data_IF_014136686451
#
_entry.id   IF_014136686451
#
_cell.length_a   1.000
_cell.length_b   1.000
_cell.length_c   1.000
_cell.angle_alpha   90.00
_cell.angle_beta   90.00
_cell.angle_gamma   90.00
#
_symmetry.space_group_name_H-M   'P 1'
#
loop_
_entity.id
_entity.type
_entity.pdbx_description
1 polymer ?
#
# COMPACT_ATOMS: atom_id res chain seq x y z
N UNK A 1 4.58 -14.28 14.94
CA UNK A 1 5.45 -14.60 14.07
C UNK A 1 4.67 -14.98 12.88
N UNK A 2 3.26 -15.71 12.69
CA UNK A 2 2.28 -16.04 11.52
C UNK A 2 1.60 -14.84 10.88
N UNK A 3 1.45 -13.69 11.29
CA UNK A 3 1.08 -12.15 10.43
C UNK A 3 2.24 -12.34 9.56
N UNK A 4 3.19 -12.34 9.48
CA UNK A 4 4.81 -11.86 8.18
C UNK A 4 4.24 -12.76 7.04
N UNK A 5 3.87 -13.83 7.31
CA UNK A 5 4.24 -14.43 6.84
C UNK A 5 2.41 -14.47 5.32
N UNK A 6 1.47 -14.37 6.14
CA UNK A 6 0.49 -13.96 5.61
C UNK A 6 0.50 -12.60 4.67
N UNK A 7 0.67 -12.01 4.99
CA UNK A 7 1.09 -10.04 4.76
C UNK A 7 1.77 -10.37 3.25
N UNK A 8 3.16 -11.33 3.23
CA UNK A 8 4.19 -11.34 2.34
C UNK A 8 3.14 -12.45 0.69
N UNK A 9 2.66 -13.53 1.54
CA UNK A 9 1.72 -13.79 0.38
C UNK A 9 1.05 -12.76 -0.18
N UNK A 10 -0.10 -12.15 0.54
CA UNK A 10 -0.90 -11.33 0.02
C UNK A 10 -0.12 -10.28 -0.75
N UNK A 11 1.03 -9.92 -0.94
CA UNK A 11 2.28 -8.68 -1.43
C UNK A 11 2.63 -10.11 -2.66
N UNK A 12 3.07 -10.60 -2.33
CA UNK A 12 3.17 -11.72 -4.06
C UNK A 12 2.10 -12.22 -4.76
N UNK A 13 1.02 -12.61 -4.25
CA UNK A 13 -0.39 -12.64 -5.13
C UNK A 13 -0.82 -10.88 -5.47
N UNK A 14 -0.54 -10.34 -5.22
CA UNK A 14 -0.80 -8.58 -5.73
C UNK A 14 -0.40 -8.12 -6.64
N UNK A 15 1.33 -8.85 -6.96
CA UNK A 15 2.56 -8.66 -7.44
C UNK A 15 2.07 -9.36 -8.72
N UNK A 16 1.19 -10.50 -8.55
CA UNK A 16 1.38 -11.32 -9.41
C UNK A 16 0.50 -11.09 -10.96
N UNK A 17 1.41 -11.63 -12.16
CA UNK A 17 0.58 -10.67 -13.79
C UNK A 17 0.81 -12.06 -14.09
N UNK A 18 -0.58 -12.56 -15.18
CA UNK A 18 -0.59 -13.61 -15.79
C UNK A 18 -0.46 -15.45 -15.19
N UNK A 19 -0.31 -15.45 -13.73
CA UNK A 19 -0.17 -16.28 -13.16
C UNK A 19 1.34 -16.43 -12.94
N UNK A 20 2.09 -15.74 -13.07
CA UNK A 20 3.70 -15.87 -12.95
C UNK A 20 3.66 -15.65 -11.47
N UNK A 21 3.90 -17.07 -10.44
CA UNK A 21 3.86 -16.92 -9.27
C UNK A 21 5.34 -16.72 -8.76
N UNK A 22 6.41 -17.62 -9.02
CA UNK A 22 7.52 -17.93 -9.10
C UNK A 22 8.42 -16.46 -9.43
N UNK A 23 7.82 -15.80 -10.45
CA UNK A 23 8.42 -14.39 -10.59
C UNK A 23 7.80 -13.16 -9.71
N UNK A 24 6.62 -13.18 -9.41
CA UNK A 24 6.15 -12.09 -8.34
C UNK A 24 7.18 -12.55 -6.78
N UNK A 25 7.82 -14.32 -6.74
CA UNK A 25 8.01 -14.41 -5.52
C UNK A 25 9.57 -14.22 -5.45
N UNK A 26 9.87 -14.46 -6.64
CA UNK A 26 11.65 -13.66 -6.86
C UNK A 26 11.85 -12.36 -6.64
N UNK A 27 10.51 -11.62 -7.22
CA UNK A 27 10.83 -10.30 -7.36
C UNK A 27 10.61 -9.89 -5.45
N UNK A 28 9.80 -10.31 -4.90
CA UNK A 28 9.30 -10.22 -3.63
C UNK A 28 10.70 -10.25 -2.38
N UNK A 29 11.28 -11.41 -3.03
CA UNK A 29 12.64 -12.21 -2.05
C UNK A 29 13.79 -11.00 -2.53
N UNK A 30 14.01 -11.36 -3.67
CA UNK A 30 15.11 -10.26 -3.93
C UNK A 30 14.92 -8.57 -3.65
N UNK A 31 13.42 -8.41 -3.69
CA UNK A 31 13.41 -6.71 -3.04
C UNK A 31 13.99 -6.72 -1.55
N UNK A 32 13.56 -8.12 -0.16
CA UNK A 32 13.98 -7.97 0.74
C UNK A 32 15.48 -8.39 0.76
N UNK A 33 16.12 -8.63 0.19
CA UNK A 33 17.35 -8.95 0.13
C UNK A 33 18.66 -8.14 0.09
N UNK A 34 17.91 -7.01 -1.53
CA UNK A 34 17.93 -5.71 -1.33
C UNK A 34 18.26 -4.83 0.05
N UNK A 35 16.99 -4.50 0.53
CA UNK A 35 16.68 -3.99 1.63
C UNK A 35 17.73 -4.43 3.00
N UNK A 36 18.06 -5.51 2.72
CA UNK A 36 19.01 -6.25 4.65
C UNK A 36 20.34 -5.68 3.36
N UNK A 37 20.94 -5.88 2.68
CA UNK A 37 21.81 -5.00 2.47
C UNK A 37 22.03 -3.34 2.14
N UNK A 38 20.92 -2.92 2.29
CA UNK A 38 20.99 -1.89 2.27
C UNK A 38 20.38 -0.63 3.86
N UNK A 39 20.07 -1.62 4.45
CA UNK A 39 19.61 -1.09 6.05
C UNK A 39 20.21 -1.59 6.77
N UNK A 40 20.89 -3.30 6.55
CA UNK A 40 21.56 -3.95 7.42
C UNK A 40 20.26 -4.17 8.47
N UNK A 41 19.01 -4.04 8.36
CA UNK A 41 18.08 -4.40 9.39
C UNK A 41 17.41 -5.79 8.90
N UNK A 42 16.18 -6.63 9.77
CA UNK A 42 15.63 -7.62 9.08
C UNK A 42 14.45 -6.83 8.09
N UNK A 43 14.24 -7.18 6.70
CA UNK A 43 13.25 -6.88 5.95
C UNK A 43 12.08 -6.69 6.17
N UNK A 44 11.43 -7.43 7.03
CA UNK A 44 10.05 -8.16 7.80
C UNK A 44 10.02 -7.19 8.04
N UNK A 45 10.74 -6.43 9.17
CA UNK A 45 10.50 -5.04 9.94
C UNK A 45 9.93 -3.90 9.00
N UNK A 46 11.01 -3.72 8.20
CA UNK A 46 11.31 -2.58 7.53
C UNK A 46 9.05 -3.02 6.06
N UNK A 47 8.96 -3.95 6.42
CA UNK A 47 7.99 -4.74 5.31
C UNK A 47 6.80 -3.74 6.34
N UNK A 48 6.65 -4.06 7.23
CA UNK A 48 5.51 -4.42 8.45
C UNK A 48 5.40 -2.61 8.85
N UNK A 49 6.63 -1.99 8.65
CA UNK A 49 6.66 -0.28 9.25
C UNK A 49 6.11 0.11 8.15
N UNK A 50 6.63 -0.04 7.14
CA UNK A 50 6.09 1.00 5.90
C UNK A 50 4.72 0.34 5.59
N UNK A 51 3.70 -0.68 5.93
CA UNK A 51 2.82 -1.45 5.97
C UNK A 51 1.79 -0.88 6.31
N UNK A 52 2.13 -0.28 8.27
CA UNK A 52 1.96 0.40 9.02
C UNK A 52 1.50 2.01 8.66
N UNK A 53 2.65 2.84 7.81
CA UNK A 53 2.76 3.97 7.81
C UNK A 53 1.67 4.02 6.16
N UNK A 54 1.96 3.74 5.42
CA UNK A 54 0.87 3.38 4.19
C UNK A 54 -0.41 2.84 4.66
N UNK A 55 -0.35 2.05 5.60
CA UNK A 55 -2.47 2.03 5.76
C UNK A 55 -3.55 3.13 6.14
N UNK A 56 -4.07 3.28 5.20
CA UNK A 56 -5.48 4.45 5.59
C UNK A 56 -5.99 4.19 6.47
N UNK A 57 -6.62 4.74 7.03
CA UNK A 57 -7.55 5.11 8.54
C UNK A 57 -8.89 5.33 7.71
N UNK A 58 -8.82 6.01 6.76
CA UNK A 58 -10.60 6.71 5.98
C UNK A 58 -10.02 6.36 4.62
N UNK A 59 -11.25 6.38 3.99
CA UNK A 59 -10.98 5.87 2.12
C UNK A 59 -12.56 6.85 1.98
N UNK A 60 -12.42 7.14 0.56
CA UNK A 60 -13.54 8.13 -0.06
C UNK A 60 -13.89 7.59 -0.88
N UNK A 61 -15.87 7.18 -1.09
CA UNK A 61 -15.83 6.59 -2.00
C UNK A 61 -17.14 7.26 -2.83
N UNK A 62 -17.44 7.30 -3.81
CA UNK A 62 -18.60 7.62 -4.42
C UNK A 62 -19.27 7.04 -4.00
N UNK A 63 -21.02 8.04 -3.56
CA UNK A 63 -22.41 7.96 -3.27
C UNK A 63 -23.00 8.53 -4.05
N UNK A 64 -23.81 7.91 -4.74
CA UNK A 64 -25.42 8.67 -5.52
C UNK A 64 -26.39 9.00 -4.54
N UNK A 65 -26.57 10.12 -4.38
CA UNK A 65 -27.74 10.31 -3.21
C UNK A 65 -28.86 11.97 -3.99
N UNK A 66 -29.92 11.74 -3.95
CA UNK A 66 -30.16 12.04 -4.53
C UNK A 66 -30.48 13.04 -5.85
N UNK A 67 -30.33 12.47 -6.77
CA UNK A 67 -29.54 12.38 -8.68
C UNK A 67 -28.22 12.84 -8.38
N UNK A 68 -27.16 13.70 -7.38
CA UNK A 68 -25.89 13.97 -7.78
C UNK A 68 -25.11 12.49 -6.40
N UNK A 69 -23.46 13.16 -7.36
CA UNK A 69 -22.77 12.18 -6.72
C UNK A 69 -21.81 13.12 -5.51
N UNK A 70 -21.85 12.12 -4.07
CA UNK A 70 -21.13 12.78 -3.41
C UNK A 70 -19.70 11.82 -3.22
N UNK A 71 -18.93 12.30 -2.81
CA UNK A 71 -17.56 11.89 -1.98
C UNK A 71 -18.21 11.22 -0.21
N UNK A 72 -18.21 10.37 -0.11
CA UNK A 72 -18.53 10.16 1.15
C UNK A 72 -17.36 9.46 2.02
N UNK A 73 -17.19 10.04 3.20
CA UNK A 73 -15.68 9.47 3.66
C UNK A 73 -16.27 8.20 4.19
N UNK A 74 -15.51 6.93 4.09
CA UNK A 74 -15.62 5.98 5.45
C UNK A 74 -13.98 5.78 6.08
N UNK A 75 -14.61 4.80 7.19
CA UNK A 75 -13.83 4.22 7.81
C UNK A 75 -13.40 2.88 6.80
N UNK A 76 -12.16 2.82 7.15
CA UNK A 76 -10.78 1.54 6.40
C UNK A 76 -11.23 0.49 7.57
N UNK A 77 -11.67 -0.31 7.46
CA UNK A 77 -11.48 -1.97 8.62
C UNK A 77 -10.63 -3.30 7.86
N UNK A 78 -10.23 -4.01 8.78
CA UNK A 78 -9.85 -5.38 8.46
C UNK A 78 -8.74 -5.19 7.24
N UNK A 79 -8.81 -6.31 6.39
CA UNK A 79 -8.11 -7.03 5.19
C UNK A 79 -8.29 -5.58 4.04
N UNK A 80 -9.11 -4.46 4.40
CA UNK A 80 -9.16 -3.36 3.34
C UNK A 80 -8.05 -2.59 3.82
N UNK A 81 -7.59 -2.49 4.80
CA UNK A 81 -6.08 -1.66 4.94
C UNK A 81 -5.45 -1.96 4.70
N UNK A 82 -4.80 -3.32 4.41
CA UNK A 82 -3.87 -4.18 4.16
C UNK A 82 -3.72 -3.85 2.56
N UNK A 83 -4.65 -4.36 1.55
CA UNK A 83 -5.40 -4.52 0.12
C UNK A 83 -4.87 -2.99 -0.24
N UNK A 84 -5.18 -2.23 0.06
CA UNK A 84 -5.07 -0.70 0.16
C UNK A 84 -3.59 -0.23 0.02
N UNK A 85 -2.82 -0.25 1.42
CA UNK A 85 -1.17 -0.45 1.62
C UNK A 85 -0.71 -1.14 0.37
N UNK A 86 -1.09 -2.34 0.13
CA UNK A 86 -0.29 -3.22 -0.78
C UNK A 86 -0.28 -2.65 -2.04
N UNK A 87 -1.27 -2.18 -2.42
CA UNK A 87 -1.95 -1.76 -3.79
C UNK A 87 -1.31 -0.49 -4.27
N UNK A 88 -0.71 0.36 -3.24
CA UNK A 88 -0.14 1.44 -3.31
C UNK A 88 0.64 1.71 -3.19
N UNK A 89 1.71 0.69 -2.62
CA UNK A 89 3.33 0.55 -2.57
C UNK A 89 3.69 -0.19 -3.68
N UNK A 90 2.36 -1.06 -4.52
CA UNK A 90 2.50 -1.97 -5.68
C UNK A 90 2.90 -0.93 -6.83
N UNK A 91 1.99 0.19 -6.94
CA UNK A 91 1.33 0.90 -7.88
C UNK A 91 2.33 2.35 -7.68
N UNK A 92 2.93 2.70 -6.38
CA UNK A 92 3.89 3.51 -6.62
C UNK A 92 5.37 3.12 -7.15
N UNK A 93 5.94 2.08 -6.81
CA UNK A 93 7.06 1.06 -6.90
C UNK A 93 6.97 0.97 -8.48
N UNK A 94 5.83 0.59 -9.23
CA UNK A 94 6.09 0.33 -10.85
C UNK A 94 6.02 1.54 -11.56
N UNK A 95 5.68 2.71 -11.08
CA UNK A 95 5.91 4.20 -11.53
C UNK A 95 7.19 4.59 -11.81
N UNK A 96 7.86 3.97 -10.64
CA UNK A 96 9.77 4.23 -10.72
C UNK A 96 9.97 3.66 -12.24
N UNK A 97 11.07 4.68 -12.56
CA UNK A 97 11.40 4.62 -14.04
C UNK A 97 13.21 3.85 -13.68
N UNK A 98 13.38 3.26 -14.75
CA UNK A 98 15.29 3.31 -14.82
C UNK A 98 15.65 2.20 -14.25
N UNK A 99 14.73 1.02 -13.43
CA UNK A 99 15.34 0.01 -12.68
C UNK A 99 14.43 -1.30 -12.38
N UNK A 100 14.96 -2.16 -12.14
CA UNK A 100 14.47 -3.85 -12.00
C UNK A 100 13.33 -3.28 -11.09
N UNK A 101 11.79 -4.61 -11.38
CA UNK A 101 10.98 -4.24 -10.59
C UNK A 101 11.29 -4.35 -8.75
N UNK A 102 11.95 -5.89 -8.99
CA UNK A 102 13.11 -5.76 -7.37
C UNK A 102 13.70 -4.47 -6.26
N UNK A 103 14.34 -4.03 -7.14
CA UNK A 103 15.02 -2.25 -6.82
C UNK A 103 13.82 -1.42 -6.19
N UNK A 104 12.58 -1.39 -7.52
CA UNK A 104 11.63 -0.44 -7.37
C UNK A 104 10.66 -0.75 -6.38
N UNK A 105 10.55 -2.11 -6.03
CA UNK A 105 10.00 -2.28 -4.51
C UNK A 105 10.41 -2.09 -3.21
N UNK A 106 11.78 -2.54 -3.55
CA UNK A 106 12.94 -2.49 -1.76
C UNK A 106 13.10 -0.98 -1.88
N UNK A 107 13.13 -0.30 -2.96
CA UNK A 107 13.14 1.37 -2.69
C UNK A 107 11.97 2.18 -2.55
N UNK A 108 11.04 1.93 -3.01
CA UNK A 108 9.70 2.37 -2.43
C UNK A 108 8.85 1.80 -0.57
N UNK A 109 9.60 0.39 -0.17
CA UNK A 109 9.09 -0.23 0.83
C UNK A 109 10.12 0.45 1.89
N UNK A 110 11.42 1.03 1.84
CA UNK A 110 12.07 1.77 2.69
C UNK A 110 11.79 3.14 2.32
N UNK A 111 11.30 3.68 1.60
CA UNK A 111 10.87 5.26 1.27
C UNK A 111 9.79 5.01 2.70
N UNK A 112 8.68 4.21 2.01
CA UNK A 112 7.43 3.73 2.92
C UNK A 112 7.53 3.91 4.74
N UNK A 113 9.07 2.84 4.97
CA UNK A 113 9.05 2.83 6.10
C UNK A 113 9.95 4.05 6.73
N UNK A 114 10.37 5.03 5.91
CA UNK A 114 11.06 6.42 5.97
C UNK A 114 9.81 7.10 6.58
N UNK A 115 7.93 7.38 5.91
CA UNK A 115 7.12 7.95 5.76
C UNK A 115 7.49 9.19 4.76
N UNK A 116 7.97 8.60 3.51
CA UNK A 116 8.03 8.89 2.56
C UNK A 116 7.85 8.35 1.40
N UNK A 117 7.94 8.75 0.55
CA UNK A 117 7.55 8.08 -0.64
C UNK A 117 6.08 8.01 -1.31
N UNK A 118 5.84 7.83 -2.50
CA UNK A 118 4.58 8.25 -3.47
C UNK A 118 2.92 7.31 -3.01
N UNK A 119 3.56 6.47 -2.68
CA UNK A 119 2.46 5.59 -1.71
C UNK A 119 2.10 6.26 -0.32
N UNK A 120 3.28 7.12 0.23
CA UNK A 120 2.95 7.94 1.50
C UNK A 120 2.07 9.19 1.37
N UNK A 121 2.40 9.00 0.12
CA UNK A 121 1.71 10.57 -0.34
C UNK A 121 0.49 10.82 -0.92
N UNK A 122 0.00 9.00 -1.27
CA UNK A 122 -1.67 8.99 -1.67
C UNK A 122 -2.08 8.50 -0.39
N UNK A 123 -1.59 7.96 0.27
CA UNK A 123 -2.70 7.97 1.56
C UNK A 123 -2.72 9.65 2.55
N UNK A 124 -1.78 10.54 2.64
CA UNK A 124 -1.81 11.75 2.91
C UNK A 124 -2.85 12.04 1.63
N UNK A 125 -2.75 12.32 0.69
CA UNK A 125 -3.91 13.13 -0.27
C UNK A 125 -5.57 12.02 0.09
N UNK A 126 -5.22 10.66 0.29
CA UNK A 126 -6.44 10.42 0.70
C UNK A 126 -7.16 10.49 2.22
N UNK A 127 -6.11 10.77 3.18
CA UNK A 127 -7.01 11.48 4.44
C UNK A 127 -7.62 12.90 4.17
N UNK A 128 -6.48 13.44 3.40
CA UNK A 128 -7.27 15.36 3.05
C UNK A 128 -8.02 15.17 2.87
N UNK A 129 -8.38 14.43 1.78
CA UNK A 129 -10.21 14.32 0.38
C UNK A 129 -11.05 13.74 1.73
N UNK A 130 -10.58 12.77 2.73
CA UNK A 130 -11.65 12.34 3.37
C UNK A 130 -12.18 13.61 4.58
N UNK A 131 -11.06 14.10 5.17
CA UNK A 131 -11.69 14.85 5.65
C UNK A 131 -11.87 16.67 5.18
N UNK A 132 -11.47 16.72 4.03
CA UNK A 132 -12.46 18.34 3.37
C UNK A 132 -13.82 17.32 3.00
N UNK A 133 -14.55 16.23 3.06
CA UNK A 133 -15.91 15.85 2.75
C UNK A 133 -16.26 15.46 3.78
N UNK A 134 -15.79 15.69 5.43
CA UNK A 134 -16.34 14.91 6.43
C UNK A 134 -17.83 15.56 6.73
N UNK A 135 -18.17 16.39 6.35
CA UNK A 135 -19.69 16.74 6.37
C UNK A 135 -20.35 16.08 5.40
N UNK A 136 -20.00 14.91 4.33
CA UNK A 136 -21.32 13.81 4.05
C UNK A 136 -20.65 12.41 5.02
N UNK A 137 -20.09 12.73 5.49
CA UNK A 137 -19.77 11.26 6.62
C UNK A 137 -21.32 10.44 7.40
N UNK A 138 -22.11 11.66 7.25
CA UNK A 138 -23.54 10.77 7.49
C UNK A 138 -24.11 9.94 6.58
N UNK A 139 -23.65 10.24 5.12
CA UNK A 139 -24.10 9.52 4.01
C UNK A 139 -23.27 7.95 4.12
N UNK A 140 -23.12 7.30 5.38
CA UNK A 140 -22.09 6.18 4.87
C UNK A 140 -23.02 4.94 5.36
N UNK A 141 -23.96 5.19 5.95
CA UNK A 141 -25.06 4.08 6.30
C UNK A 141 -25.98 3.07 4.74
#
# INVERSE_FOLDING_TARGET
MIHNSQLVSHLINQLLRKGKKNTAKKIVYGAFDLIKEKTQKEPLEIFDLAMKNVSPLLEVKSRRVGGANYQVPQEVRGDRKITLALRWIIGAAKQRKGVPMKEKLAAELMDAANNVGSAIKKRQDTHRMAEANRAFAHFSW
#
